data_IF_776102826357
#
_entry.id   IF_776102826357
#
_cell.length_a   1.000
_cell.length_b   1.000
_cell.length_c   1.000
_cell.angle_alpha   90.00
_cell.angle_beta   90.00
_cell.angle_gamma   90.00
#
_symmetry.space_group_name_H-M   'P 1'
#
loop_
_entity.id
_entity.type
_entity.pdbx_description
1 polymer ?
#
# COMPACT_ATOMS: atom_id res chain seq x y z
N UNK A 1 17.35 -7.70 11.80
CA UNK A 1 16.13 -7.36 11.81
C UNK A 1 15.57 -7.02 10.60
N UNK A 2 14.58 -7.93 10.31
CA UNK A 2 13.87 -7.29 9.20
C UNK A 2 12.71 -6.38 8.35
N UNK A 3 12.64 -5.98 7.41
CA UNK A 3 11.36 -4.76 6.67
C UNK A 3 10.33 -5.69 5.98
N UNK A 4 9.84 -5.85 6.62
CA UNK A 4 8.43 -6.47 5.89
C UNK A 4 7.39 -5.15 5.52
N UNK A 5 7.43 -5.59 3.79
CA UNK A 5 6.52 -4.02 4.08
C UNK A 5 5.21 -4.14 2.84
N UNK A 6 3.76 -3.88 3.07
CA UNK A 6 2.92 -4.35 2.10
C UNK A 6 2.14 -3.03 1.76
N UNK A 7 1.91 -2.86 0.70
CA UNK A 7 1.01 -1.65 0.06
C UNK A 7 0.03 -2.17 -0.38
N UNK A 8 -1.00 -1.54 -0.10
CA UNK A 8 -2.41 -1.36 -0.62
C UNK A 8 -2.02 -0.16 -2.10
N UNK A 9 -1.81 -0.49 -3.24
CA UNK A 9 -1.51 0.75 -4.02
C UNK A 9 -2.73 1.19 -4.16
N UNK A 10 -3.61 0.31 -4.40
CA UNK A 10 -5.22 1.26 -5.09
C UNK A 10 -5.63 2.66 -4.11
N UNK A 11 -5.48 2.36 -2.80
CA UNK A 11 -5.72 3.35 -1.95
C UNK A 11 -4.46 3.90 -1.68
N UNK A 12 -3.19 3.93 -1.91
CA UNK A 12 -2.18 5.03 -1.93
C UNK A 12 -2.40 5.53 -3.18
N UNK A 13 -2.92 5.29 -4.16
CA UNK A 13 -2.71 5.84 -5.73
C UNK A 13 -3.87 6.60 -5.85
N UNK A 14 -4.92 6.29 -5.37
CA UNK A 14 -6.35 7.19 -5.23
C UNK A 14 -6.35 8.66 -4.54
N UNK A 15 -5.92 8.12 -2.81
CA UNK A 15 -5.99 9.28 -1.94
C UNK A 15 -4.20 10.00 -2.31
N UNK A 16 -3.27 9.29 -2.76
CA UNK A 16 -2.34 10.50 -3.22
C UNK A 16 -3.02 11.72 -4.58
N UNK A 17 -4.21 11.31 -5.49
CA UNK A 17 -4.70 12.29 -6.19
C UNK A 17 -4.90 13.14 -5.44
N UNK A 18 -5.80 13.06 -4.57
CA UNK A 18 -6.45 13.99 -3.95
C UNK A 18 -5.32 15.00 -2.96
N UNK A 19 -4.82 14.20 -2.27
CA UNK A 19 -3.68 15.10 -1.43
C UNK A 19 -2.57 15.52 -2.44
N UNK A 20 -2.49 15.21 -3.42
CA UNK A 20 -1.75 16.13 -4.21
C UNK A 20 -2.58 17.28 -5.47
N UNK A 21 -4.08 16.99 -5.46
CA UNK A 21 -4.21 18.42 -5.41
C UNK A 21 -4.93 19.23 -4.58
N UNK A 22 -4.65 18.95 -3.29
CA UNK A 22 -5.00 19.84 -2.43
C UNK A 22 -3.05 20.83 -2.11
N UNK A 23 -2.30 19.99 -2.20
CA UNK A 23 -0.80 20.72 -2.53
C UNK A 23 -0.70 21.53 -3.28
N UNK A 24 -1.55 21.42 -4.68
CA UNK A 24 -1.36 22.29 -5.65
C UNK A 24 -2.32 23.34 -5.95
N UNK A 25 -3.21 23.27 -4.62
CA UNK A 25 -4.31 24.42 -4.12
C UNK A 25 -4.97 24.69 -5.20
N UNK A 26 -6.13 23.42 -5.99
CA UNK A 26 -6.73 22.74 -6.40
C UNK A 26 -7.81 22.86 -5.73
N UNK A 27 -7.65 22.66 -4.41
CA UNK A 27 -8.69 22.54 -3.63
C UNK A 27 -8.00 22.97 -1.95
N UNK A 28 -8.91 23.36 -1.12
CA UNK A 28 -8.63 23.79 0.30
C UNK A 28 -7.84 22.42 1.29
N UNK A 29 -9.05 21.75 1.05
CA UNK A 29 -8.41 20.72 2.05
C UNK A 29 -9.19 19.32 1.22
N UNK A 30 -8.58 18.14 1.81
CA UNK A 30 -8.58 16.55 1.65
C UNK A 30 -10.54 16.45 1.44
N UNK A 31 -11.42 16.65 2.69
CA UNK A 31 -12.39 16.88 2.90
C UNK A 31 -13.18 17.54 1.38
N UNK A 32 -12.75 18.69 1.13
CA UNK A 32 -13.31 19.12 -0.04
C UNK A 32 -12.87 18.58 -1.05
N UNK A 33 -11.83 18.13 -1.48
CA UNK A 33 -10.90 17.46 -2.59
C UNK A 33 -11.95 16.19 -3.30
N UNK A 34 -12.69 15.44 -2.23
CA UNK A 34 -13.56 14.11 -1.96
C UNK A 34 -14.82 14.73 -2.49
N UNK A 35 -15.28 15.36 -1.37
CA UNK A 35 -16.78 15.83 -1.81
C UNK A 35 -16.74 16.35 -3.33
N UNK A 36 -15.99 17.25 -3.64
CA UNK A 36 -16.30 17.88 -5.24
C UNK A 36 -15.92 16.73 -6.14
N UNK A 37 -15.00 15.89 -5.72
CA UNK A 37 -14.27 15.08 -6.65
C UNK A 37 -13.44 15.58 -7.47
N UNK A 38 -12.80 16.70 -6.83
CA UNK A 38 -11.21 16.79 -7.67
C UNK A 38 -9.90 16.45 -6.81
N UNK A 39 -9.13 15.69 -7.96
CA UNK A 39 -8.39 15.57 -7.74
C UNK A 39 -6.77 15.68 -9.02
N UNK A 40 -6.14 15.26 -8.55
CA UNK A 40 -4.40 15.57 -9.75
C UNK A 40 -4.42 13.71 -10.33
N UNK A 41 -5.22 13.96 -11.54
CA UNK A 41 -5.22 12.69 -12.64
C UNK A 41 -4.34 12.53 -13.10
N UNK A 42 -3.22 13.07 -13.48
CA UNK A 42 -2.23 12.67 -14.00
C UNK A 42 -0.77 12.87 -12.84
N UNK A 43 -1.40 12.55 -11.85
CA UNK A 43 -0.57 12.68 -10.25
C UNK A 43 0.04 10.82 -10.44
N UNK A 44 1.17 10.72 -10.36
CA UNK A 44 2.10 9.54 -10.13
C UNK A 44 2.73 9.35 -9.24
N UNK A 45 3.65 8.45 -8.17
CA UNK A 45 4.37 7.92 -7.76
C UNK A 45 5.45 7.34 -7.97
N UNK A 46 6.64 7.61 -7.21
CA UNK A 46 7.58 6.66 -7.76
C UNK A 46 7.85 5.27 -6.58
N UNK A 47 7.76 3.97 -7.18
CA UNK A 47 7.40 2.93 -6.10
C UNK A 47 9.27 2.57 -5.31
N UNK A 48 10.43 3.43 -6.14
CA UNK A 48 11.28 3.25 -5.01
C UNK A 48 11.62 4.34 -4.41
N UNK A 49 11.21 5.40 -4.44
CA UNK A 49 10.78 6.43 -3.27
C UNK A 49 10.05 6.14 -2.44
N UNK A 50 8.86 5.18 -3.04
CA UNK A 50 7.75 4.31 -1.62
C UNK A 50 8.82 4.01 -0.63
N UNK A 51 9.32 2.81 -1.33
CA UNK A 51 10.50 1.80 -0.09
C UNK A 51 11.36 2.85 0.30
N UNK A 52 12.21 3.65 -0.06
CA UNK A 52 13.19 4.53 0.59
C UNK A 52 12.55 5.26 2.00
N UNK A 53 11.42 5.93 1.65
CA UNK A 53 10.76 6.48 2.78
C UNK A 53 10.32 5.89 4.13
N UNK A 54 9.38 4.33 3.62
CA UNK A 54 8.74 3.46 4.54
C UNK A 54 9.82 2.57 5.66
N UNK A 55 10.73 2.66 4.50
CA UNK A 55 11.80 1.88 5.26
C UNK A 55 12.96 2.39 6.15
N UNK A 56 13.06 3.87 5.99
CA UNK A 56 13.76 4.80 6.55
C UNK A 56 15.16 4.90 5.88
N UNK A 57 15.16 4.26 4.56
CA UNK A 57 16.24 4.32 4.26
C UNK A 57 17.08 2.75 4.07
N UNK A 58 16.46 1.95 4.98
CA UNK A 58 17.70 0.96 5.33
C UNK A 58 16.71 -0.08 4.35
N UNK A 59 16.77 0.00 3.00
CA UNK A 59 16.83 -0.84 2.16
C UNK A 59 17.41 -2.64 2.01
N UNK A 60 18.84 -2.59 2.50
CA UNK A 60 19.85 -3.44 2.54
C UNK A 60 18.73 -4.61 3.94
N UNK A 61 17.85 -4.27 4.64
CA UNK A 61 17.20 -5.13 5.36
C UNK A 61 15.63 -5.08 5.23
N UNK A 62 15.37 -5.15 4.08
CA UNK A 62 14.17 -5.41 3.79
C UNK A 62 13.70 -6.79 3.64
N UNK A 63 12.97 -7.61 4.46
CA UNK A 63 12.91 -8.84 4.15
C UNK A 63 11.79 -9.37 3.02
N UNK A 64 10.79 -8.39 2.73
CA UNK A 64 9.74 -8.45 1.80
C UNK A 64 9.38 -7.77 1.84
N UNK A 65 8.91 -7.01 0.03
CA UNK A 65 8.27 -5.66 0.05
C UNK A 65 7.06 -6.38 -0.83
N UNK A 66 5.60 -6.17 -0.68
CA UNK A 66 4.35 -6.44 -1.36
C UNK A 66 3.80 -5.78 -1.43
N UNK A 67 3.58 -5.71 -3.18
CA UNK A 67 2.32 -4.20 -3.85
C UNK A 67 0.62 -5.50 -3.95
N UNK A 68 0.10 -4.53 -3.69
CA UNK A 68 -1.28 -5.35 -4.04
C UNK A 68 -1.71 -4.01 -4.81
N UNK A 69 -2.25 -4.46 -6.18
CA UNK A 69 -2.79 -3.07 -7.08
C UNK A 69 -4.21 -3.90 -7.91
N UNK A 70 -4.99 -2.94 -8.20
CA UNK A 70 -6.15 -3.50 -9.71
C UNK A 70 -5.69 -3.53 -10.68
N UNK A 71 -5.92 -4.54 -11.49
CA UNK A 71 -5.36 -4.40 -13.19
C UNK A 71 -5.95 -3.48 -13.58
N UNK A 72 -5.67 -1.91 -14.05
CA UNK A 72 -6.36 -1.89 -14.96
C UNK A 72 -6.21 -2.50 -16.44
N UNK A 73 -6.79 -1.78 -17.16
CA UNK A 73 -7.15 -2.60 -18.73
C UNK A 73 -5.57 -2.59 -19.60
N UNK A 74 -4.91 -2.19 -19.37
CA UNK A 74 -3.94 -2.52 -20.50
C UNK A 74 -2.18 -1.82 -20.03
N UNK A 75 -2.09 -1.40 -18.88
CA UNK A 75 -0.77 -1.24 -18.53
C UNK A 75 -0.09 -2.18 -17.57
N UNK A 76 0.42 -2.95 -17.97
CA UNK A 76 1.40 -3.80 -17.25
C UNK A 76 2.67 -3.14 -17.22
N UNK A 77 3.41 -1.85 -17.62
CA UNK A 77 4.38 -0.98 -17.60
C UNK A 77 4.43 -0.75 -16.02
N UNK A 78 3.36 -0.29 -15.47
CA UNK A 78 3.54 0.30 -14.22
C UNK A 78 3.88 -0.33 -13.19
N UNK A 79 3.31 -1.98 -13.44
CA UNK A 79 3.17 -3.23 -12.75
C UNK A 79 5.16 -3.85 -12.81
N UNK A 80 5.77 -4.06 -14.13
CA UNK A 80 6.77 -3.64 -14.17
C UNK A 80 7.98 -2.98 -13.76
N UNK A 81 7.20 -1.51 -13.27
CA UNK A 81 8.38 -0.59 -12.38
C UNK A 81 8.27 -1.02 -11.23
N UNK A 82 6.92 -1.21 -10.81
CA UNK A 82 7.19 -1.75 -8.78
C UNK A 82 8.24 -3.13 -9.09
N UNK A 83 8.29 -3.82 -9.88
CA UNK A 83 8.81 -5.40 -9.75
C UNK A 83 10.48 -4.83 -10.09
N UNK A 84 10.98 -3.67 -10.54
CA UNK A 84 12.34 -3.28 -11.38
C UNK A 84 12.60 -3.16 -9.41
N UNK A 85 12.04 -2.36 -8.77
CA UNK A 85 12.79 -1.84 -7.45
C UNK A 85 12.28 -2.81 -6.42
N UNK A 86 11.97 -4.04 -6.63
CA UNK A 86 12.08 -5.07 -5.78
C UNK A 86 10.52 -5.21 -4.67
N UNK A 87 9.48 -4.76 -5.21
CA UNK A 87 8.02 -5.26 -5.02
C UNK A 87 7.58 -6.54 -5.99
N UNK A 88 6.99 -7.21 -4.99
CA UNK A 88 6.31 -8.46 -5.33
C UNK A 88 5.07 -7.92 -5.42
N UNK A 89 4.83 -8.03 -6.65
CA UNK A 89 3.37 -7.46 -7.40
C UNK A 89 2.41 -8.47 -7.51
N UNK A 90 1.07 -8.74 -7.25
CA UNK A 90 0.08 -8.76 -6.97
C UNK A 90 -1.12 -7.84 -7.27
N UNK A 91 -1.46 -8.66 -9.04
CA UNK A 91 -2.86 -7.81 -9.79
C UNK A 91 -3.92 -8.88 -10.42
N UNK A 92 -4.97 -9.07 -8.84
CA UNK A 92 -6.25 -9.59 -9.48
C UNK A 92 -6.80 -8.95 -10.38
N UNK A 93 -7.57 -9.93 -11.24
CA UNK A 93 -8.15 -9.84 -12.55
C UNK A 93 -9.18 -9.17 -11.87
N UNK A 94 -9.70 -7.78 -12.34
CA UNK A 94 -10.80 -7.28 -12.38
C UNK A 94 -12.57 -7.84 -12.75
N UNK A 95 -12.88 -8.55 -11.50
CA UNK A 95 -14.24 -8.61 -11.93
C UNK A 95 -15.04 -7.74 -12.17
N UNK A 96 -15.74 -7.43 -12.81
CA UNK A 96 -16.69 -5.67 -12.68
C UNK A 96 -17.83 -6.18 -11.48
N UNK A 97 -17.96 -6.81 -10.93
CA UNK A 97 -19.07 -6.53 -9.13
C UNK A 97 -17.90 -6.72 -8.09
N UNK A 98 -16.94 -7.00 -8.72
CA UNK A 98 -16.11 -7.24 -6.72
C UNK A 98 -14.52 -6.61 -6.96
N UNK A 99 -14.27 -5.98 -7.36
CA UNK A 99 -12.70 -4.94 -7.96
C UNK A 99 -12.14 -4.52 -6.51
N UNK A 100 -12.53 -3.93 -5.78
CA UNK A 100 -11.44 -3.36 -4.83
C UNK A 100 -11.91 -4.57 -3.64
N UNK A 101 -12.96 -5.49 -3.24
CA UNK A 101 -13.26 -6.01 -2.59
C UNK A 101 -11.95 -7.06 -2.33
N UNK A 102 -11.72 -7.53 -3.60
CA UNK A 102 -10.81 -8.98 -4.11
C UNK A 102 -9.47 -8.60 -3.79
N UNK A 103 -8.90 -6.70 -4.31
CA UNK A 103 -8.03 -6.47 -3.61
C UNK A 103 -7.40 -6.34 -2.30
N UNK A 104 -8.53 -5.61 -1.40
CA UNK A 104 -8.68 -5.94 0.11
C UNK A 104 -8.68 -6.58 0.87
N UNK A 105 -9.26 -7.78 0.69
CA UNK A 105 -9.22 -9.31 1.01
C UNK A 105 -7.73 -10.03 0.34
N UNK A 106 -7.65 -9.82 -0.84
CA UNK A 106 -6.05 -10.65 -0.99
C UNK A 106 -5.00 -9.95 -0.41
N UNK A 107 -4.65 -8.94 -0.07
CA UNK A 107 -3.82 -8.06 1.23
C UNK A 107 -4.19 -8.61 2.05
N UNK A 108 -5.26 -8.60 3.04
CA UNK A 108 -5.11 -8.67 4.12
C UNK A 108 -4.92 -10.28 4.33
N UNK A 109 -4.94 -11.26 3.69
CA UNK A 109 -4.54 -12.57 3.66
C UNK A 109 -3.46 -12.68 3.44
N UNK A 110 -2.85 -12.10 2.32
CA UNK A 110 -1.30 -12.08 2.43
C UNK A 110 -0.35 -12.00 3.84
N UNK A 111 -0.83 -10.56 4.14
CA UNK A 111 -0.48 -9.95 5.41
C UNK A 111 -0.32 -11.46 6.81
N UNK A 112 -1.76 -11.60 6.92
CA UNK A 112 -2.28 -12.65 7.69
C UNK A 112 -1.11 -14.26 7.42
N UNK A 113 -0.88 -14.70 5.84
CA UNK A 113 -0.68 -15.65 5.73
C UNK A 113 1.19 -15.61 6.20
N UNK A 114 1.81 -14.57 6.35
CA UNK A 114 3.18 -14.39 6.15
C UNK A 114 3.19 -14.32 7.95
N UNK A 115 2.30 -13.61 8.76
CA UNK A 115 2.27 -13.31 10.50
C UNK A 115 1.71 -14.76 10.85
N UNK A 116 0.77 -15.32 10.50
CA UNK A 116 0.86 -16.57 11.12
C UNK A 116 1.60 -18.05 11.00
N UNK A 117 2.52 -18.06 9.63
CA UNK A 117 3.13 -18.98 8.75
C UNK A 117 4.72 -18.97 9.65
N UNK A 118 4.95 -17.75 10.34
CA UNK A 118 6.27 -17.75 10.66
C UNK A 118 7.00 -17.07 10.03
N UNK A 119 6.59 -16.37 8.73
CA UNK A 119 7.39 -15.69 8.13
C UNK A 119 8.37 -14.49 8.42
N UNK A 120 7.42 -13.67 9.87
CA UNK A 120 8.06 -13.00 10.71
C UNK A 120 8.29 -12.97 12.15
N UNK A 121 9.50 -12.56 12.32
CA UNK A 121 10.47 -13.15 13.49
C UNK A 121 9.84 -11.94 14.18
N UNK A 122 10.42 -12.14 15.56
CA UNK A 122 10.12 -11.04 16.53
C UNK A 122 10.88 -10.04 16.59
N UNK A 123 11.95 -9.98 16.19
CA UNK A 123 12.72 -8.72 15.71
C UNK A 123 12.23 -8.19 14.51
N UNK A 124 11.27 -8.50 13.42
CA UNK A 124 10.98 -8.05 12.32
C UNK A 124 10.04 -6.99 11.98
N UNK A 125 9.87 -5.62 11.52
CA UNK A 125 9.12 -4.85 11.76
C UNK A 125 8.25 -4.94 10.19
N UNK A 126 7.09 -4.75 10.34
CA UNK A 126 5.74 -5.00 9.54
C UNK A 126 5.22 -3.62 9.41
N UNK A 127 5.80 -3.09 8.28
CA UNK A 127 5.40 -1.74 7.74
C UNK A 127 3.40 -1.99 7.06
N UNK A 128 2.84 -1.40 7.34
CA UNK A 128 1.46 -1.32 6.36
C UNK A 128 1.38 -0.18 5.39
N UNK A 129 1.20 0.14 4.39
CA UNK A 129 1.13 1.69 3.56
C UNK A 129 -0.61 1.48 3.18
N UNK A 130 -1.54 1.61 3.79
CA UNK A 130 -2.57 1.86 3.60
C UNK A 130 -3.51 2.77 4.67
N UNK A 131 -4.42 3.81 4.71
CA UNK A 131 -5.10 4.37 5.02
C UNK A 131 -6.77 3.77 5.03
N UNK A 132 -7.15 2.84 4.63
CA UNK A 132 -8.93 1.97 4.66
C UNK A 132 -8.46 1.81 5.95
N UNK A 133 -9.76 1.95 6.62
CA UNK A 133 -10.63 1.51 8.16
C UNK A 133 -10.77 -0.32 8.01
N UNK A 134 -11.11 -0.54 6.82
CA UNK A 134 -10.89 -2.01 6.37
C UNK A 134 -9.79 -2.83 6.58
N UNK A 135 -8.81 -2.33 6.97
CA UNK A 135 -7.67 -3.05 6.95
C UNK A 135 -7.30 -2.94 8.65
N UNK A 136 -7.81 -2.52 9.77
CA UNK A 136 -8.19 -2.48 10.73
C UNK A 136 -8.02 -3.79 11.21
N UNK A 137 -8.68 -5.14 11.17
CA UNK A 137 -8.40 -5.91 11.63
C UNK A 137 -6.94 -6.69 11.25
N UNK A 138 -6.51 -6.15 10.54
CA UNK A 138 -5.18 -6.90 10.22
C UNK A 138 -4.26 -6.16 11.11
N UNK A 139 -4.09 -4.75 11.33
CA UNK A 139 -3.48 -4.50 12.62
C UNK A 139 -3.92 -5.26 14.00
N UNK A 140 -4.84 -5.49 14.07
CA UNK A 140 -5.45 -5.74 15.11
C UNK A 140 -4.62 -7.59 15.09
N UNK A 141 -4.43 -7.97 14.48
CA UNK A 141 -3.91 -9.06 14.37
C UNK A 141 -2.27 -9.51 14.24
N UNK A 142 -1.95 -8.48 14.21
CA UNK A 142 -0.42 -8.12 14.42
C UNK A 142 -0.07 -7.44 15.73
N UNK A 143 -0.86 -6.69 16.24
CA UNK A 143 -0.78 -6.20 17.74
C UNK A 143 -0.59 -7.67 18.82
N UNK A 144 -2.08 -8.53 18.35
CA UNK A 144 -2.04 -9.31 19.23
C UNK A 144 -0.94 -10.58 19.12
N UNK A 145 -0.23 -10.85 18.09
CA UNK A 145 0.99 -11.50 18.11
C UNK A 145 1.97 -10.96 18.49
N UNK A 146 1.93 -9.48 18.87
CA UNK A 146 2.53 -9.13 19.95
C UNK A 146 4.45 -8.81 18.84
N UNK A 147 3.96 -8.17 17.42
CA UNK A 147 4.88 -7.85 16.26
C UNK A 147 5.00 -6.31 16.46
N UNK A 148 6.07 -6.24 15.64
CA UNK A 148 6.35 -4.83 15.69
C UNK A 148 5.80 -4.43 14.37
N UNK A 149 4.78 -2.64 14.53
CA UNK A 149 4.10 -2.45 12.75
C UNK A 149 4.27 -1.16 12.77
N UNK A 150 4.13 -0.50 12.00
CA UNK A 150 4.35 0.85 11.54
C UNK A 150 3.26 1.19 10.01
N UNK A 151 2.41 1.92 10.53
CA UNK A 151 0.96 2.85 9.70
C UNK A 151 1.74 3.94 8.85
N UNK A 152 1.95 3.63 7.33
CA UNK A 152 2.63 4.62 6.84
C UNK A 152 1.33 5.02 5.55
N UNK A 153 1.16 6.32 5.33
CA UNK A 153 -0.23 6.73 4.77
C UNK A 153 -0.23 8.12 4.55
N UNK A 154 -0.66 8.90 3.84
CA UNK A 154 -0.58 10.20 3.63
C UNK A 154 -1.12 11.28 4.43
N UNK A 155 0.00 12.30 4.70
CA UNK A 155 -0.50 13.34 6.00
C UNK A 155 -1.93 14.60 5.16
#
# INVERSE_FOLDING_TARGET
MGKCIYVDNSNVWIEGKYHSAVTKGMVADVYEAHDSKICDMPWAYDFGKLLDVVCDRDIANIKRAVLYGSRPTDKDSLWNAAKRVGFEVFTPDRNAKNKEKRVDTGFDKEVLKDLYKGAINDDDEIILVVGDSDHYPVAEAIIEEGKKYTLAFWD
#
